data_IF_937365451241
#
_entry.id   IF_937365451241
#
_cell.length_a   1.000
_cell.length_b   1.000
_cell.length_c   1.000
_cell.angle_alpha   90.00
_cell.angle_beta   90.00
_cell.angle_gamma   90.00
#
_symmetry.space_group_name_H-M   'P 1'
#
loop_
_entity.id
_entity.type
_entity.pdbx_description
1 polymer ?
#
# COMPACT_ATOMS: atom_id res chain seq x y z
N UNK A 1 15.92 86.92 -10.16
CA UNK A 1 16.01 86.33 -11.57
C UNK A 1 16.20 84.80 -10.94
N UNK A 2 15.37 83.68 -11.01
CA UNK A 2 15.39 82.69 -11.60
C UNK A 2 14.24 82.01 -11.67
N UNK A 3 13.98 81.54 -13.02
CA UNK A 3 13.12 81.21 -14.19
C UNK A 3 12.67 79.40 -13.46
N UNK A 4 11.50 79.43 -12.85
CA UNK A 4 11.13 78.23 -12.93
C UNK A 4 9.77 77.64 -13.88
N UNK A 5 10.61 76.62 -14.54
CA UNK A 5 10.31 75.72 -15.38
C UNK A 5 9.39 74.69 -14.62
N UNK A 6 7.82 74.18 -14.69
CA UNK A 6 7.08 73.84 -14.58
C UNK A 6 7.15 72.39 -15.32
N UNK A 7 7.56 71.14 -15.53
CA UNK A 7 7.27 70.00 -16.81
C UNK A 7 5.78 69.60 -16.55
N UNK A 8 5.41 69.47 -17.33
CA UNK A 8 4.25 69.09 -17.46
C UNK A 8 3.69 67.57 -17.39
N UNK A 9 2.47 67.07 -16.91
CA UNK A 9 2.48 66.07 -16.68
C UNK A 9 1.68 65.15 -18.20
N UNK A 10 2.63 64.69 -18.51
CA UNK A 10 2.54 63.43 -19.48
C UNK A 10 1.74 62.09 -19.37
N UNK A 11 0.86 61.64 -19.73
CA UNK A 11 -0.51 60.97 -19.42
C UNK A 11 0.28 59.82 -19.53
N UNK A 12 1.15 58.97 -18.87
CA UNK A 12 1.38 57.34 -19.22
C UNK A 12 1.04 56.51 -18.36
N UNK A 13 -0.07 56.16 -19.52
CA UNK A 13 -1.02 55.00 -19.51
C UNK A 13 -0.26 53.76 -20.35
N UNK A 14 0.39 53.54 -19.17
CA UNK A 14 1.25 52.35 -19.67
C UNK A 14 0.36 50.87 -18.80
N UNK A 15 0.07 50.62 -20.19
CA UNK A 15 -0.34 49.25 -19.72
C UNK A 15 0.20 48.11 -19.28
N UNK A 16 -0.42 48.02 -18.35
CA UNK A 16 -0.07 46.29 -17.24
C UNK A 16 -0.28 45.41 -18.46
N UNK A 17 0.26 44.96 -19.22
CA UNK A 17 0.17 43.55 -20.08
C UNK A 17 0.85 42.62 -18.67
N UNK A 18 0.03 42.18 -18.00
CA UNK A 18 -0.29 40.90 -17.13
C UNK A 18 0.23 39.59 -17.85
N UNK A 19 1.30 39.59 -18.09
CA UNK A 19 2.31 38.55 -18.74
C UNK A 19 1.28 37.32 -16.86
N UNK A 20 0.51 37.01 -17.43
CA UNK A 20 -0.24 35.57 -16.64
C UNK A 20 0.73 34.43 -17.32
N UNK A 21 1.70 34.22 -17.08
CA UNK A 21 2.61 33.13 -17.14
C UNK A 21 1.73 31.79 -16.29
N UNK A 22 1.05 31.26 -16.98
CA UNK A 22 0.52 30.26 -16.94
C UNK A 22 2.35 28.97 -16.16
N UNK A 23 1.82 28.69 -15.31
CA UNK A 23 3.30 27.65 -14.56
C UNK A 23 2.62 26.09 -15.38
N UNK A 24 3.15 26.21 -16.75
CA UNK A 24 3.44 25.55 -17.42
C UNK A 24 4.29 24.13 -16.53
N UNK A 25 3.65 22.79 -15.80
CA UNK A 25 3.91 21.93 -15.44
C UNK A 25 5.45 21.69 -16.01
N UNK A 26 6.47 21.92 -15.77
CA UNK A 26 7.81 21.08 -16.07
C UNK A 26 7.14 19.85 -15.64
N UNK A 27 6.99 19.23 -16.38
CA UNK A 27 6.82 18.17 -16.95
C UNK A 27 8.21 17.10 -16.90
N UNK A 28 8.80 16.55 -16.09
CA UNK A 28 9.96 15.65 -15.65
C UNK A 28 9.77 14.42 -17.27
N UNK A 29 10.47 14.48 -18.42
CA UNK A 29 10.33 13.56 -19.14
C UNK A 29 10.27 11.93 -18.81
N UNK A 30 10.96 12.01 -17.62
CA UNK A 30 12.13 10.67 -17.22
C UNK A 30 10.91 10.32 -16.05
N UNK A 31 9.69 11.22 -15.62
CA UNK A 31 9.17 10.60 -14.54
C UNK A 31 7.90 10.01 -15.00
N UNK A 32 7.29 8.98 -14.71
CA UNK A 32 5.77 8.28 -14.99
C UNK A 32 4.51 9.34 -15.10
N UNK A 33 3.79 9.99 -16.30
CA UNK A 33 3.01 10.40 -15.85
C UNK A 33 1.54 10.03 -15.10
N UNK A 34 1.90 11.04 -14.47
CA UNK A 34 0.73 10.41 -13.27
C UNK A 34 -1.01 10.65 -13.97
N UNK A 35 -1.69 9.89 -13.84
CA UNK A 35 -3.14 9.60 -14.49
C UNK A 35 -3.72 10.59 -13.64
N UNK A 36 -4.35 11.65 -14.66
CA UNK A 36 -5.65 12.49 -14.08
C UNK A 36 -6.23 11.91 -12.55
N UNK A 37 -6.73 10.89 -12.76
CA UNK A 37 -7.32 10.05 -12.00
C UNK A 37 -7.22 10.08 -10.53
N UNK A 38 -5.72 9.42 -10.59
CA UNK A 38 -4.51 8.77 -9.71
C UNK A 38 -4.19 10.42 -8.92
N UNK A 39 -3.95 11.69 -9.75
CA UNK A 39 -3.88 12.94 -9.41
C UNK A 39 -4.86 13.92 -8.56
N UNK A 40 -6.18 13.31 -8.72
CA UNK A 40 -7.28 14.27 -8.12
C UNK A 40 -7.21 13.24 -6.76
N UNK A 41 -6.86 12.15 -6.89
CA UNK A 41 -7.09 11.05 -5.45
C UNK A 41 -5.88 11.53 -4.51
N UNK A 42 -4.87 11.57 -5.36
CA UNK A 42 -3.52 12.44 -4.23
C UNK A 42 -3.80 13.58 -3.65
N UNK A 43 -4.34 14.87 -4.66
CA UNK A 43 -4.74 16.27 -4.09
C UNK A 43 -5.55 15.84 -3.19
N UNK A 44 -7.09 14.77 -2.70
CA UNK A 44 -7.90 14.78 -2.36
C UNK A 44 -7.43 14.33 -0.83
N UNK A 45 -5.95 13.81 -0.61
CA UNK A 45 -5.59 12.53 0.23
C UNK A 45 -4.75 13.92 0.63
N UNK A 46 -3.94 14.61 0.15
CA UNK A 46 -3.30 15.51 0.56
C UNK A 46 -2.94 15.43 2.21
N UNK A 47 -3.98 15.95 2.84
CA UNK A 47 -3.81 16.32 4.17
C UNK A 47 -3.72 14.96 4.84
N UNK A 48 -4.43 13.93 4.51
CA UNK A 48 -3.97 13.17 5.31
C UNK A 48 -3.09 11.88 5.09
N UNK A 49 -1.91 12.89 3.86
CA UNK A 49 -0.91 11.98 3.43
C UNK A 49 0.17 12.46 3.95
N UNK A 50 0.58 14.35 4.19
CA UNK A 50 0.82 14.62 5.06
C UNK A 50 1.02 13.95 6.93
N UNK A 51 -0.15 13.67 7.30
CA UNK A 51 -0.39 13.63 8.69
C UNK A 51 0.17 12.15 8.62
N UNK A 52 -0.03 10.87 7.93
CA UNK A 52 0.40 9.73 8.07
C UNK A 52 2.19 9.58 7.66
N UNK A 53 1.97 11.03 7.08
CA UNK A 53 4.18 10.83 6.63
C UNK A 53 4.63 11.36 8.03
N UNK A 54 4.07 12.37 8.73
CA UNK A 54 4.58 12.65 10.10
C UNK A 54 4.97 11.62 10.86
N UNK A 55 3.65 10.49 11.12
CA UNK A 55 3.40 9.58 11.80
C UNK A 55 4.80 8.75 11.38
N UNK A 56 5.24 8.64 9.99
CA UNK A 56 5.89 7.57 9.51
C UNK A 56 7.20 7.77 9.90
N UNK A 57 7.58 9.31 9.85
CA UNK A 57 8.58 9.96 9.80
C UNK A 57 9.26 9.77 12.07
N UNK A 58 8.50 10.02 12.55
CA UNK A 58 8.36 9.44 13.78
C UNK A 58 8.81 8.14 14.59
N UNK A 59 8.30 6.38 12.90
CA UNK A 59 8.39 5.80 13.36
C UNK A 59 7.42 5.09 14.31
N UNK A 60 5.80 5.98 13.97
CA UNK A 60 4.84 5.83 14.21
C UNK A 60 4.27 4.57 13.38
N UNK A 61 4.54 3.61 13.26
CA UNK A 61 4.15 2.77 11.99
C UNK A 61 2.97 2.59 11.85
N UNK A 62 1.92 1.85 13.20
CA UNK A 62 0.42 1.43 13.67
C UNK A 62 -0.13 2.78 13.11
N UNK A 63 0.28 4.06 13.66
CA UNK A 63 -0.54 5.16 13.70
C UNK A 63 -0.39 5.26 12.19
N UNK A 64 0.25 5.68 11.44
CA UNK A 64 0.83 5.97 9.88
C UNK A 64 0.02 4.53 8.86
N UNK A 65 -0.18 3.35 9.32
CA UNK A 65 -1.42 2.70 8.45
C UNK A 65 -2.86 2.88 9.00
N UNK A 66 -3.23 3.20 10.12
CA UNK A 66 -4.47 3.36 10.59
C UNK A 66 -4.99 4.93 10.45
N UNK A 67 -4.53 5.79 9.25
CA UNK A 67 -4.71 7.10 8.91
C UNK A 67 -5.54 6.36 7.56
N UNK A 68 -5.48 5.23 7.04
CA UNK A 68 -5.83 5.15 5.60
C UNK A 68 -6.69 3.91 5.61
N UNK A 69 -5.76 3.04 6.42
CA UNK A 69 -6.69 1.69 6.16
C UNK A 69 -7.50 1.12 7.82
N UNK A 70 -8.68 1.08 7.88
CA UNK A 70 -9.31 0.53 8.88
C UNK A 70 -8.92 -0.58 10.01
N UNK A 71 -8.74 -0.22 11.06
CA UNK A 71 -8.12 -0.57 12.37
C UNK A 71 -8.50 -2.50 12.14
N UNK A 72 -7.56 -3.64 12.00
CA UNK A 72 -7.86 -4.56 11.92
C UNK A 72 -8.63 -5.41 13.13
N UNK A 73 -9.70 -5.11 13.30
CA UNK A 73 -9.88 -5.80 15.40
C UNK A 73 -10.25 -6.64 15.39
N UNK A 74 -9.28 -7.61 16.02
CA UNK A 74 -9.40 -9.13 15.91
C UNK A 74 -10.65 -9.09 15.98
N UNK A 75 -11.62 -10.87 15.72
CA UNK A 75 -12.53 -10.71 16.17
C UNK A 75 -12.39 -10.93 17.53
N UNK A 76 -13.39 -9.91 18.04
CA UNK A 76 -13.24 -10.50 19.92
C UNK A 76 -14.11 -11.89 19.93
N UNK A 77 -13.89 -13.09 20.42
CA UNK A 77 -14.84 -14.09 20.79
C UNK A 77 -16.01 -13.34 21.76
N UNK A 78 -16.33 -13.15 20.90
CA UNK A 78 -18.14 -13.37 22.12
C UNK A 78 -17.46 -14.11 23.16
N UNK A 79 -16.99 -13.80 24.07
CA UNK A 79 -17.43 -15.07 25.50
C UNK A 79 -19.04 -14.48 25.85
N UNK A 80 -19.45 -15.69 25.25
CA UNK A 80 -20.96 -15.71 26.29
C UNK A 80 -21.29 -15.49 27.61
N UNK A 81 -20.92 -14.12 27.85
CA UNK A 81 -21.62 -13.94 29.43
C UNK A 81 -22.96 -14.49 29.75
N UNK A 82 -22.73 -15.44 29.90
CA UNK A 82 -24.18 -16.23 30.40
C UNK A 82 -24.87 -15.36 31.45
N UNK A 83 -25.75 -14.92 31.28
CA UNK A 83 -26.54 -14.02 32.47
C UNK A 83 -27.21 -15.69 33.51
N UNK A 84 -26.49 -15.78 34.50
CA UNK A 84 -27.00 -17.24 35.13
C UNK A 84 -28.52 -16.85 35.73
N UNK A 85 -28.98 -17.05 35.34
CA UNK A 85 -30.78 -17.28 35.72
C UNK A 85 -31.16 -18.79 35.69
N UNK A 86 -31.02 -18.75 37.04
CA UNK A 86 -31.74 -20.15 37.84
C UNK A 86 -33.33 -20.19 37.17
N UNK A 87 -33.67 -21.27 36.71
CA UNK A 87 -34.80 -21.53 36.75
C UNK A 87 -34.67 -23.05 36.60
N UNK A 88 -35.19 -24.39 37.15
CA UNK A 88 -35.20 -25.51 37.70
C UNK A 88 -36.59 -25.97 36.73
N UNK A 89 -36.59 -27.57 36.30
CA UNK A 89 -37.28 -28.15 35.85
C UNK A 89 -37.34 -28.66 34.15
N UNK A 90 -37.56 -29.83 33.73
CA UNK A 90 -38.57 -30.96 33.50
C UNK A 90 -37.25 -31.72 32.57
N UNK A 91 -36.83 -33.53 32.78
CA UNK A 91 -36.41 -34.19 32.00
C UNK A 91 -37.58 -34.07 30.89
N UNK A 92 -37.34 -34.77 28.92
CA UNK A 92 -37.46 -35.68 28.83
C UNK A 92 -36.64 -36.10 27.52
N UNK A 93 -36.43 -37.52 27.23
CA UNK A 93 -35.71 -37.18 26.19
C UNK A 93 -36.06 -38.05 25.11
N UNK A 94 -36.03 -37.27 23.76
CA UNK A 94 -36.55 -37.55 22.69
C UNK A 94 -35.48 -38.06 21.50
N UNK A 95 -35.64 -39.17 21.00
CA UNK A 95 -34.95 -39.89 19.95
C UNK A 95 -35.39 -39.54 18.63
N UNK A 96 -34.83 -39.20 17.81
CA UNK A 96 -35.54 -38.68 16.47
C UNK A 96 -34.27 -39.03 15.38
N UNK A 97 -34.37 -39.99 14.79
CA UNK A 97 -33.46 -40.53 13.39
C UNK A 97 -33.86 -39.15 12.31
N UNK A 98 -33.49 -38.81 11.47
CA UNK A 98 -33.98 -38.05 10.13
C UNK A 98 -32.98 -37.45 9.49
N UNK A 99 -32.28 -38.29 8.24
CA UNK A 99 -31.84 -37.87 7.28
C UNK A 99 -31.55 -36.82 6.13
N UNK A 100 -30.52 -37.47 5.72
CA UNK A 100 -29.72 -36.76 5.22
C UNK A 100 -30.64 -35.73 3.79
N UNK A 101 -30.18 -34.35 3.69
CA UNK A 101 -30.85 -33.99 2.07
C UNK A 101 -29.90 -32.99 1.72
N UNK A 102 -29.33 -33.35 0.52
CA UNK A 102 -28.28 -32.78 -0.46
C UNK A 102 -27.82 -30.91 -0.03
N UNK A 103 -27.34 -30.76 0.00
CA UNK A 103 -26.77 -29.41 -0.39
C UNK A 103 -26.86 -29.33 -2.13
N UNK A 104 -27.45 -27.71 -2.30
CA UNK A 104 -27.47 -27.41 -3.89
C UNK A 104 -25.85 -26.97 -3.96
N UNK A 105 -25.42 -27.43 -4.85
CA UNK A 105 -24.04 -27.29 -5.39
C UNK A 105 -24.30 -25.62 -6.44
N UNK A 106 -24.43 -24.52 -5.16
CA UNK A 106 -24.18 -23.43 -6.33
C UNK A 106 -23.01 -22.97 -7.12
N UNK A 107 -23.13 -23.20 -7.77
CA UNK A 107 -22.15 -22.82 -9.19
C UNK A 107 -22.15 -21.31 -9.16
N UNK A 108 -20.80 -20.70 -8.61
CA UNK A 108 -20.16 -19.88 -7.96
C UNK A 108 -20.12 -19.57 -9.53
N UNK A 109 -20.65 -17.88 -9.60
CA UNK A 109 -20.37 -16.83 -10.32
C UNK A 109 -18.83 -16.51 -9.83
N UNK A 110 -18.12 -16.37 -10.78
CA UNK A 110 -16.71 -15.28 -10.01
C UNK A 110 -17.55 -14.05 -10.20
N UNK A 111 -17.62 -13.37 -8.90
CA UNK A 111 -17.87 -12.18 -8.35
C UNK A 111 -16.44 -11.85 -8.78
N UNK A 112 -15.88 -10.21 -9.33
CA UNK A 112 -14.67 -9.49 -9.64
C UNK A 112 -14.40 -9.74 -8.48
N UNK A 113 -12.62 -9.99 -8.64
CA UNK A 113 -11.85 -10.20 -7.73
C UNK A 113 -12.11 -8.41 -6.98
N UNK A 114 -12.88 -7.85 -5.73
CA UNK A 114 -12.55 -6.66 -5.45
C UNK A 114 -11.43 -6.65 -4.20
N UNK A 115 -10.50 -5.26 -4.25
CA UNK A 115 -9.78 -5.12 -3.55
C UNK A 115 -10.39 -5.08 -2.44
N UNK A 116 -8.96 -5.61 -1.56
CA UNK A 116 -9.69 -5.55 0.34
C UNK A 116 -9.24 -4.22 0.64
N UNK A 117 -8.83 -3.36 0.22
CA UNK A 117 -8.07 -2.14 0.02
C UNK A 117 -9.36 -1.11 -0.13
N UNK A 118 -9.60 0.41 0.58
CA UNK A 118 -9.99 1.18 -0.19
C UNK A 118 -9.66 1.75 -1.15
N UNK A 119 -10.25 2.53 -1.92
CA UNK A 119 -10.13 3.04 -3.09
C UNK A 119 -9.26 5.07 -2.73
N UNK A 120 -8.15 4.75 -2.82
CA UNK A 120 -7.25 5.24 -2.14
C UNK A 120 -5.84 5.23 -3.40
N UNK A 121 -5.06 6.63 -3.00
CA UNK A 121 -4.40 6.71 -4.34
C UNK A 121 -3.04 5.68 -4.11
N UNK A 122 -2.17 5.42 -5.13
CA UNK A 122 -1.39 4.81 -5.03
C UNK A 122 0.01 4.79 -3.98
N UNK A 123 -0.25 6.63 -3.48
CA UNK A 123 1.17 6.65 -2.91
C UNK A 123 0.97 6.85 -1.15
N UNK A 124 -0.35 6.71 -1.20
CA UNK A 124 -1.30 6.69 0.05
C UNK A 124 -1.68 5.81 0.23
N UNK A 125 -1.69 4.58 -0.64
CA UNK A 125 -1.71 2.69 -0.04
C UNK A 125 -0.48 2.14 0.03
N UNK A 126 0.35 2.78 -0.70
CA UNK A 126 2.29 2.43 -0.46
C UNK A 126 2.48 2.96 0.80
N UNK A 127 2.35 4.02 1.55
CA UNK A 127 2.55 4.30 2.48
C UNK A 127 1.93 3.68 3.71
N UNK A 128 0.72 3.20 3.79
CA UNK A 128 -0.25 2.97 4.43
C UNK A 128 0.42 1.08 4.41
N UNK A 129 0.60 0.46 3.88
CA UNK A 129 1.14 -0.80 3.79
C UNK A 129 2.78 -1.01 4.03
N UNK A 130 3.43 0.22 3.45
CA UNK A 130 5.19 0.05 3.87
C UNK A 130 4.89 0.21 5.69
N UNK A 131 3.94 1.28 6.05
CA UNK A 131 4.17 1.25 7.34
C UNK A 131 3.74 0.48 8.03
N UNK A 132 2.50 -0.69 7.72
CA UNK A 132 2.15 -2.16 8.30
C UNK A 132 3.45 -2.88 8.47
N UNK A 133 4.20 -2.96 6.93
CA UNK A 133 5.37 -4.07 6.85
C UNK A 133 6.22 -3.28 8.12
N UNK A 134 6.68 -2.31 8.09
CA UNK A 134 7.36 -1.76 9.03
C UNK A 134 6.90 -2.16 10.89
N UNK A 135 6.09 -2.10 11.10
CA UNK A 135 5.16 -2.75 12.42
C UNK A 135 5.35 -4.07 12.61
N UNK A 136 5.41 -4.72 11.70
CA UNK A 136 5.51 -5.84 12.22
C UNK A 136 6.90 -6.45 12.06
N UNK A 137 7.78 -5.58 10.99
CA UNK A 137 8.89 -6.19 11.13
C UNK A 137 9.69 -5.57 12.90
N UNK A 138 9.22 -4.04 13.41
CA UNK A 138 9.36 -3.76 14.48
C UNK A 138 8.91 -5.04 15.29
N UNK A 139 7.87 -5.40 15.67
CA UNK A 139 7.11 -6.17 16.59
C UNK A 139 7.90 -7.39 16.47
N UNK A 140 8.63 -8.14 14.92
CA UNK A 140 9.19 -9.47 15.13
C UNK A 140 10.57 -9.07 15.78
N UNK A 141 11.12 -7.90 15.87
CA UNK A 141 12.80 -7.94 16.64
C UNK A 141 12.22 -7.81 17.79
N UNK A 142 11.54 -6.63 18.66
CA UNK A 142 11.17 -6.54 19.43
C UNK A 142 10.98 -7.95 20.34
N UNK A 143 10.29 -8.90 19.56
CA UNK A 143 10.01 -10.47 20.62
C UNK A 143 11.07 -11.31 20.25
N UNK A 144 11.88 -11.10 19.18
CA UNK A 144 13.54 -11.47 19.19
C UNK A 144 14.30 -11.27 20.23
N UNK A 145 13.94 -9.90 20.38
CA UNK A 145 15.11 -9.94 21.97
C UNK A 145 14.80 -9.98 23.04
N UNK A 146 13.13 -10.47 23.26
CA UNK A 146 12.85 -11.00 24.30
C UNK A 146 13.28 -12.36 24.79
N UNK A 147 13.46 -13.58 23.73
CA UNK A 147 14.03 -14.84 23.63
C UNK A 147 15.07 -14.64 23.92
N UNK A 148 14.65 -15.55 25.44
CA UNK A 148 16.36 -15.24 26.67
C UNK A 148 16.73 -16.85 26.68
N UNK A 149 16.65 -18.23 25.84
CA UNK A 149 16.86 -18.95 26.20
C UNK A 149 17.00 -20.07 25.04
N UNK A 150 17.88 -20.97 24.95
CA UNK A 150 17.64 -22.07 24.04
C UNK A 150 16.76 -22.86 24.01
N UNK A 151 15.67 -22.31 24.88
CA UNK A 151 14.40 -23.28 24.83
C UNK A 151 13.43 -23.03 24.57
N UNK A 152 13.40 -21.45 24.18
CA UNK A 152 12.66 -20.24 23.71
C UNK A 152 12.72 -20.42 22.32
N UNK A 153 13.62 -21.23 21.80
CA UNK A 153 14.03 -20.99 20.15
C UNK A 153 13.18 -20.84 19.25
N UNK A 154 12.20 -20.04 19.13
CA UNK A 154 10.69 -20.04 17.96
C UNK A 154 11.61 -19.20 17.21
N UNK A 155 11.50 -19.05 16.31
CA UNK A 155 11.62 -18.74 14.92
C UNK A 155 10.46 -16.98 15.01
N UNK A 156 10.95 -15.98 15.65
CA UNK A 156 9.46 -15.02 15.58
C UNK A 156 9.80 -14.29 13.93
N UNK A 157 8.66 -14.63 13.09
CA UNK A 157 8.25 -13.91 12.28
C UNK A 157 6.96 -12.74 12.20
N UNK A 158 7.56 -12.31 10.66
CA UNK A 158 6.37 -11.03 10.60
C UNK A 158 4.78 -11.37 10.42
N UNK A 159 4.13 -11.33 11.29
CA UNK A 159 2.60 -11.76 11.05
C UNK A 159 1.74 -11.16 10.52
N UNK A 160 2.25 -9.59 9.92
CA UNK A 160 1.84 -9.06 8.76
C UNK A 160 1.67 -9.81 7.29
N UNK A 161 2.93 -10.52 7.18
CA UNK A 161 3.35 -10.88 5.84
C UNK A 161 1.94 -11.51 4.71
N UNK A 162 1.46 -12.42 5.47
CA UNK A 162 0.42 -13.08 4.41
C UNK A 162 -0.44 -12.37 4.39
N UNK A 163 -1.21 -11.36 5.33
CA UNK A 163 -2.27 -10.21 4.68
C UNK A 163 -1.55 -9.21 3.60
N UNK A 164 -1.10 -8.87 4.12
CA UNK A 164 -0.25 -7.57 3.19
C UNK A 164 0.15 -8.54 1.44
N UNK A 165 0.37 -9.70 1.68
CA UNK A 165 0.85 -10.68 0.18
C UNK A 165 -0.74 -10.71 -0.37
N UNK A 166 -1.20 -11.49 0.24
CA UNK A 166 -3.13 -11.76 -0.37
C UNK A 166 -4.05 -10.49 -0.56
N UNK A 167 -3.51 -9.02 0.45
CA UNK A 167 -4.09 -8.17 0.14
C UNK A 167 -3.32 -7.56 -1.41
N UNK A 168 -2.41 -7.23 -1.45
CA UNK A 168 -1.87 -6.77 -2.88
C UNK A 168 -1.87 -7.48 -3.98
N UNK A 169 -2.19 -8.66 -3.94
CA UNK A 169 -2.73 -10.11 -5.02
C UNK A 169 -3.77 -9.79 -5.44
N UNK A 170 -4.90 -9.45 -4.21
CA UNK A 170 -6.48 -9.31 -4.55
C UNK A 170 -5.92 -7.47 -5.64
N UNK A 171 -5.53 -6.58 -4.91
CA UNK A 171 -5.43 -5.32 -5.60
C UNK A 171 -5.01 -5.76 -6.79
N UNK A 172 -3.33 -6.24 -7.23
CA UNK A 172 -3.25 -6.24 -8.96
C UNK A 172 -4.29 -7.06 -9.19
N UNK A 173 -4.79 -8.29 -8.97
CA UNK A 173 -5.77 -9.08 -9.75
C UNK A 173 -7.18 -8.05 -9.99
N UNK A 174 -7.41 -6.94 -9.55
CA UNK A 174 -8.56 -6.22 -9.49
C UNK A 174 -8.26 -4.98 -10.82
N UNK A 175 -6.50 -4.11 -10.60
CA UNK A 175 -6.04 -3.54 -11.33
C UNK A 175 -5.81 -4.36 -12.84
N UNK A 176 -5.51 -5.87 -13.34
CA UNK A 176 -5.62 -6.33 -14.30
C UNK A 176 -6.61 -6.55 -15.09
N UNK A 177 -7.51 -6.64 -14.19
CA UNK A 177 -9.12 -7.08 -14.67
C UNK A 177 -9.49 -6.09 -15.69
N UNK A 178 -9.58 -4.63 -15.20
CA UNK A 178 -9.54 -3.50 -15.11
C UNK A 178 -8.54 -3.02 -16.61
N UNK A 179 -7.74 -3.50 -16.82
CA UNK A 179 -6.40 -2.92 -17.81
C UNK A 179 -5.49 -2.06 -17.07
N UNK A 180 -5.59 -1.82 -16.33
CA UNK A 180 -4.99 -1.04 -15.54
C UNK A 180 -3.56 -0.95 -14.99
N UNK A 181 -2.68 -2.19 -15.49
CA UNK A 181 -1.80 -2.81 -15.25
C UNK A 181 -0.30 -2.00 -15.78
N UNK A 182 0.00 -1.17 -16.52
CA UNK A 182 0.70 -0.37 -17.16
C UNK A 182 1.00 1.35 -16.66
N UNK A 183 -0.34 1.40 -15.68
CA UNK A 183 -0.05 2.43 -14.73
C UNK A 183 -0.17 2.66 -13.65
N UNK A 184 0.93 1.41 -13.04
CA UNK A 184 1.34 1.21 -11.78
C UNK A 184 2.81 2.42 -11.38
N UNK A 185 2.53 2.97 -10.84
CA UNK A 185 4.22 3.73 -10.04
C UNK A 185 5.26 2.77 -9.35
N UNK A 186 4.97 1.85 -9.63
CA UNK A 186 6.29 0.83 -9.06
C UNK A 186 6.21 1.06 -7.78
N UNK A 187 6.23 1.42 -6.75
CA UNK A 187 6.43 1.51 -5.36
C UNK A 187 5.46 0.08 -4.52
N UNK A 188 4.16 -0.20 -4.79
CA UNK A 188 3.72 -1.25 -4.74
C UNK A 188 4.33 -2.51 -5.25
N UNK A 189 4.56 -2.55 -6.60
CA UNK A 189 5.32 -3.74 -7.08
C UNK A 189 6.74 -4.02 -6.50
N UNK A 190 7.34 -3.03 -5.62
CA UNK A 190 8.24 -3.00 -5.55
C UNK A 190 8.20 -3.69 -3.37
N UNK A 191 7.01 -3.35 -3.21
CA UNK A 191 6.71 -3.80 -1.43
C UNK A 191 6.53 -5.09 -1.61
N UNK A 192 5.72 -5.42 -2.64
CA UNK A 192 5.22 -6.68 -3.29
C UNK A 192 6.08 -7.57 -3.52
N UNK A 193 7.08 -7.72 -4.11
CA UNK A 193 8.18 -8.34 -4.21
C UNK A 193 9.31 -8.08 -2.74
N UNK A 194 9.25 -7.23 -2.12
CA UNK A 194 9.84 -7.43 -0.78
C UNK A 194 9.10 -8.38 0.24
N UNK A 195 8.01 -8.29 0.26
CA UNK A 195 6.86 -9.30 1.40
C UNK A 195 7.87 -10.57 0.36
N UNK A 196 7.76 -10.96 -1.13
CA UNK A 196 7.58 -12.32 -1.32
C UNK A 196 9.31 -12.92 -1.25
N UNK A 197 10.40 -12.08 -1.24
CA UNK A 197 11.35 -12.20 -0.52
C UNK A 197 11.31 -12.65 1.29
N UNK A 198 10.68 -11.88 1.82
CA UNK A 198 10.73 -12.34 3.03
C UNK A 198 9.81 -14.13 3.27
N UNK A 199 8.98 -14.33 2.41
CA UNK A 199 8.59 -15.20 1.93
C UNK A 199 9.09 -16.46 1.52
N UNK A 200 10.75 -16.03 1.26
CA UNK A 200 11.16 -16.97 0.32
C UNK A 200 10.89 -17.65 -0.58
N UNK A 201 10.42 -16.17 -1.71
CA UNK A 201 9.40 -17.09 -2.98
C UNK A 201 10.67 -15.60 -3.87
N UNK A 202 12.16 -16.28 -4.15
CA UNK A 202 12.81 -15.38 -4.65
C UNK A 202 12.70 -15.21 -6.38
N UNK A 203 12.05 -16.26 -7.23
CA UNK A 203 11.46 -16.16 -8.42
C UNK A 203 10.32 -15.27 -8.51
N UNK A 204 9.52 -15.37 -7.64
CA UNK A 204 8.26 -14.84 -8.19
C UNK A 204 9.00 -12.81 -7.92
N UNK A 205 9.62 -12.41 -6.76
CA UNK A 205 9.90 -11.63 -5.67
C UNK A 205 11.05 -10.99 -7.50
N UNK A 206 11.91 -11.29 -7.90
CA UNK A 206 12.73 -11.37 -9.17
C UNK A 206 11.98 -10.27 -10.43
N UNK A 207 10.55 -10.77 -10.75
CA UNK A 207 9.60 -10.93 -11.55
C UNK A 207 8.89 -9.39 -10.90
N UNK A 208 8.49 -9.23 -9.89
CA UNK A 208 8.14 -8.29 -9.42
C UNK A 208 9.07 -7.10 -9.57
N UNK A 209 10.29 -7.20 -9.04
CA UNK A 209 11.43 -6.69 -8.69
C UNK A 209 11.57 -5.48 -10.53
N UNK A 210 11.78 -5.90 -11.15
CA UNK A 210 11.74 -6.12 -12.89
C UNK A 210 10.80 -5.84 -12.72
N UNK A 211 9.70 -5.24 -12.58
CA UNK A 211 8.66 -4.98 -13.25
C UNK A 211 8.49 -3.31 -12.32
N UNK A 212 8.80 -3.35 -10.89
CA UNK A 212 8.62 -2.07 -10.56
C UNK A 212 10.02 -1.14 -10.67
N UNK A 213 10.98 -1.68 -11.51
CA UNK A 213 12.10 -0.42 -11.76
C UNK A 213 11.41 -0.35 -13.21
N UNK A 214 11.14 -0.92 -14.16
CA UNK A 214 10.25 -0.45 -15.19
C UNK A 214 9.47 0.78 -15.24
N UNK A 215 8.53 0.41 -14.63
CA UNK A 215 7.71 1.42 -14.13
C UNK A 215 8.17 2.70 -13.31
N UNK A 216 8.85 2.51 -12.44
CA UNK A 216 10.08 3.68 -11.99
C UNK A 216 11.40 3.41 -11.49
N UNK A 217 12.09 3.60 -12.93
CA UNK A 217 13.56 3.58 -12.63
C UNK A 217 14.63 3.95 -11.71
N UNK A 218 14.06 5.39 -10.57
CA UNK A 218 14.56 5.84 -10.01
C UNK A 218 14.24 4.80 -8.33
N UNK A 219 13.80 4.04 -8.83
CA UNK A 219 13.66 2.93 -7.42
C UNK A 219 14.66 2.89 -6.97
N UNK A 220 15.49 3.31 -6.61
CA UNK A 220 16.83 2.90 -5.77
C UNK A 220 16.67 1.09 -4.79
N UNK A 221 15.60 0.87 -4.02
CA UNK A 221 15.67 0.26 -3.45
C UNK A 221 15.22 -1.13 -4.36
N UNK A 222 14.58 -1.48 -5.29
CA UNK A 222 14.40 -2.52 -5.98
C UNK A 222 15.37 -2.31 -6.83
N UNK A 223 16.57 -1.75 -7.63
CA UNK A 223 17.79 -2.20 -7.78
C UNK A 223 19.00 -2.67 -6.74
N UNK A 224 18.62 -2.54 -5.35
CA UNK A 224 19.30 -3.01 -4.94
C UNK A 224 18.73 -4.64 -4.38
N UNK A 225 17.36 -4.87 -3.91
CA UNK A 225 17.10 -6.00 -3.89
C UNK A 225 17.02 -6.94 -5.31
N UNK A 226 16.92 -6.45 -6.57
CA UNK A 226 17.19 -7.46 -7.58
C UNK A 226 18.55 -7.29 -7.70
N UNK A 227 19.83 -6.61 -7.81
CA UNK A 227 20.93 -6.95 -7.22
C UNK A 227 21.48 -8.03 -6.72
N UNK A 228 20.99 -8.28 -5.43
CA UNK A 228 21.25 -8.89 -4.32
C UNK A 228 20.47 -10.55 -4.78
N UNK A 229 19.79 -10.78 -5.55
CA UNK A 229 18.93 -11.71 -6.69
C UNK A 229 19.87 -12.12 -7.58
N UNK A 230 21.06 -11.27 -8.04
CA UNK A 230 21.79 -11.84 -9.37
C UNK A 230 22.39 -12.28 -8.97
N UNK A 231 23.10 -13.61 -8.77
CA UNK A 231 24.40 -13.82 -8.20
C UNK A 231 25.71 -13.81 -9.54
N UNK A 232 25.17 -13.53 -10.81
CA UNK A 232 26.31 -13.42 -11.74
C UNK A 232 25.80 -12.57 -12.58
N UNK A 233 27.23 -11.99 -13.63
CA UNK A 233 26.98 -10.50 -14.21
C UNK A 233 25.80 -11.54 -15.65
N UNK A 234 25.84 -12.91 -16.04
CA UNK A 234 25.02 -13.43 -16.84
C UNK A 234 24.06 -13.20 -16.65
N UNK A 235 23.36 -13.25 -15.58
CA UNK A 235 21.62 -13.26 -15.36
C UNK A 235 21.45 -11.32 -15.20
N UNK A 236 22.63 -11.10 -14.99
CA UNK A 236 22.08 -9.02 -15.09
C UNK A 236 22.08 -8.69 -16.93
N UNK A 237 22.64 -10.01 -17.70
CA UNK A 237 22.12 -9.67 -18.93
C UNK A 237 21.04 -9.84 -19.38
N UNK A 238 20.88 -11.60 -19.09
CA UNK A 238 19.50 -11.58 -19.45
C UNK A 238 18.39 -10.79 -18.67
N UNK A 239 18.41 -10.01 -17.40
CA UNK A 239 17.15 -9.36 -17.08
C UNK A 239 17.35 -7.86 -17.69
N UNK A 240 18.38 -7.51 -18.22
CA UNK A 240 18.42 -6.13 -19.07
C UNK A 240 18.09 -6.30 -20.50
N UNK A 241 18.09 -7.80 -21.08
CA UNK A 241 17.66 -7.96 -22.44
C UNK A 241 16.04 -7.82 -21.76
N UNK A 242 15.23 -7.94 -21.09
CA UNK A 242 13.81 -8.27 -20.92
C UNK A 242 13.37 -7.04 -19.75
N UNK A 243 14.54 -5.97 -19.58
CA UNK A 243 14.19 -4.69 -19.49
C UNK A 243 14.12 -3.66 -20.76
#
# INVERSE_FOLDING_TARGET
MLNSLVPSDEDDTDARSSMETDPTPTTNPFLPQLDPAEAALEARESHKYLLAKSYFDTREYDRCAAVFLPPTIPPVPLSTVSPNVRSRTSLTPQKGKGKASGAPSSRGGHAPAQSPYPKLSQKSLFLALYAKYLAGEKRRDEETEMVLGPADGGMTVNRELPDLARGLEGWFAERRELGLESRGQGWLEYLYAVILLKGKNEEQAKIWLIRSVHLYPFNWGAWQELNDLLPNVDDVSLTLEIL
#
